data_IF_922237173411
#
_entry.id   IF_922237173411
#
_cell.length_a   1.000
_cell.length_b   1.000
_cell.length_c   1.000
_cell.angle_alpha   90.00
_cell.angle_beta   90.00
_cell.angle_gamma   90.00
#
_symmetry.space_group_name_H-M   'P 1'
#
loop_
_entity.id
_entity.type
_entity.pdbx_description
1 polymer ?
#
# COMPACT_ATOMS: atom_id res chain seq x y z
N UNK A 1 11.74 1.18 -18.03
CA UNK A 1 12.62 -0.22 -19.25
C UNK A 1 14.03 0.35 -18.70
N UNK A 2 14.34 1.94 -18.23
CA UNK A 2 15.70 2.03 -17.96
C UNK A 2 16.75 1.54 -16.93
N UNK A 3 15.26 0.96 -15.63
CA UNK A 3 15.90 -0.01 -14.74
C UNK A 3 16.38 -1.25 -15.33
N UNK A 4 16.11 -1.92 -16.12
CA UNK A 4 16.51 -3.11 -16.99
C UNK A 4 17.57 -3.24 -17.49
N UNK A 5 18.08 -2.15 -18.32
CA UNK A 5 18.96 -1.70 -18.71
C UNK A 5 20.46 -2.52 -19.29
N UNK A 6 20.27 -3.11 -17.74
CA UNK A 6 21.65 -3.59 -17.18
C UNK A 6 21.57 -5.10 -17.64
N UNK A 7 20.25 -5.59 -17.55
CA UNK A 7 20.03 -6.94 -18.63
C UNK A 7 19.56 -7.12 -19.94
N UNK A 8 18.87 -5.97 -20.57
CA UNK A 8 18.30 -5.90 -21.79
C UNK A 8 18.99 -5.32 -22.79
N UNK A 9 20.00 -4.70 -22.51
CA UNK A 9 20.86 -3.38 -23.15
C UNK A 9 19.96 -2.86 -24.22
N UNK A 10 20.74 -2.67 -25.22
CA UNK A 10 19.96 -2.45 -26.57
C UNK A 10 18.63 -2.21 -26.60
N UNK A 11 17.79 -3.53 -26.14
CA UNK A 11 16.29 -3.92 -26.01
C UNK A 11 15.47 -2.89 -25.19
N UNK A 12 16.15 -2.25 -24.47
CA UNK A 12 15.28 -1.69 -23.45
C UNK A 12 14.68 0.15 -24.11
N UNK A 13 15.32 0.17 -24.91
CA UNK A 13 14.94 1.59 -25.86
C UNK A 13 14.20 1.13 -27.10
N UNK A 14 13.42 0.05 -26.92
CA UNK A 14 12.97 -0.91 -28.45
C UNK A 14 11.20 -0.69 -27.61
N UNK A 15 10.86 -1.79 -28.67
CA UNK A 15 9.24 -2.31 -28.58
C UNK A 15 9.50 -3.32 -26.94
N UNK A 16 10.48 -3.92 -26.55
CA UNK A 16 10.42 -4.76 -25.26
C UNK A 16 10.04 -3.62 -23.86
N UNK A 17 11.22 -2.42 -24.28
CA UNK A 17 11.21 -1.49 -23.41
C UNK A 17 9.73 -0.64 -23.11
N UNK A 18 9.01 -0.95 -24.37
CA UNK A 18 7.93 0.18 -24.25
C UNK A 18 6.50 -0.61 -23.14
N UNK A 19 6.50 -2.04 -23.87
CA UNK A 19 5.55 -3.06 -23.21
C UNK A 19 6.44 -3.50 -21.95
N UNK A 20 7.34 -3.44 -21.45
CA UNK A 20 7.77 -3.56 -19.91
C UNK A 20 7.07 -1.92 -18.98
N UNK A 21 7.45 -0.81 -19.39
CA UNK A 21 6.78 0.51 -19.15
C UNK A 21 5.11 0.35 -18.90
N UNK A 22 4.49 -0.57 -20.42
CA UNK A 22 3.09 -0.42 -19.78
C UNK A 22 2.79 -1.06 -18.77
N UNK A 23 3.60 -2.29 -18.46
CA UNK A 23 3.23 -3.71 -17.92
C UNK A 23 3.16 -2.95 -16.41
N UNK A 24 4.71 -1.63 -16.12
CA UNK A 24 5.24 -1.73 -14.68
C UNK A 24 3.35 -0.59 -14.33
N UNK A 25 3.26 0.62 -15.31
CA UNK A 25 2.16 1.54 -15.47
C UNK A 25 0.74 0.80 -14.77
N UNK A 26 -0.21 -0.50 -15.78
CA UNK A 26 -0.94 -0.65 -15.71
C UNK A 26 -0.76 -1.41 -14.04
N UNK A 27 0.20 -2.50 -13.63
CA UNK A 27 0.57 -2.82 -12.51
C UNK A 27 0.41 -2.05 -11.29
N UNK A 28 1.03 -1.05 -11.20
CA UNK A 28 0.95 0.11 -10.65
C UNK A 28 -0.51 0.63 -10.43
N UNK A 29 -1.12 1.37 -11.26
CA UNK A 29 -2.46 1.85 -11.43
C UNK A 29 -3.59 0.50 -10.45
N UNK A 30 -3.52 -0.43 -10.83
CA UNK A 30 -4.09 -1.99 -10.23
C UNK A 30 -3.86 -1.94 -8.77
N UNK A 31 -2.33 -1.58 -8.38
CA UNK A 31 -2.01 -1.95 -7.11
C UNK A 31 -2.83 -0.48 -5.84
N UNK A 32 -2.55 0.57 -6.93
CA UNK A 32 -2.98 1.56 -6.11
C UNK A 32 -4.31 1.83 -5.70
N UNK A 33 -5.49 1.37 -6.84
CA UNK A 33 -6.89 1.33 -7.04
C UNK A 33 -7.13 0.47 -6.17
N UNK A 34 -6.45 -0.93 -6.12
CA UNK A 34 -6.85 -1.86 -4.62
C UNK A 34 -6.79 -1.29 -3.22
N UNK A 35 -5.83 -0.46 -3.11
CA UNK A 35 -5.67 -0.12 -1.94
C UNK A 35 -6.59 1.11 -1.19
N UNK A 36 -6.77 2.33 -2.45
CA UNK A 36 -7.90 3.02 -2.17
C UNK A 36 -9.12 2.75 -2.22
N UNK A 37 -9.42 1.32 -3.02
CA UNK A 37 -10.84 0.71 -2.87
C UNK A 37 -11.28 0.30 -1.19
N UNK A 38 -10.09 -0.09 -0.98
CA UNK A 38 -10.14 -0.72 0.76
C UNK A 38 -10.55 0.70 1.34
N UNK A 39 -9.64 1.53 1.78
CA UNK A 39 -9.20 2.84 2.61
C UNK A 39 -10.20 3.83 2.52
N UNK A 40 -11.13 3.86 1.41
CA UNK A 40 -11.83 5.22 0.68
C UNK A 40 -13.60 4.54 1.92
N UNK A 41 -13.88 3.04 1.87
CA UNK A 41 -15.30 2.08 2.39
C UNK A 41 -14.78 2.24 4.06
N UNK A 42 -13.58 2.54 4.54
CA UNK A 42 -13.18 2.52 6.11
C UNK A 42 -13.01 3.71 6.36
N UNK A 43 -12.52 4.87 5.87
CA UNK A 43 -12.83 6.43 6.05
C UNK A 43 -14.38 6.88 6.37
N UNK A 44 -15.40 6.13 5.34
CA UNK A 44 -16.30 6.11 5.57
C UNK A 44 -17.11 5.71 6.55
N UNK A 45 -17.01 4.42 7.04
CA UNK A 45 -18.07 4.37 7.99
C UNK A 45 -17.42 4.61 9.12
N UNK A 46 -16.13 4.58 9.32
CA UNK A 46 -15.29 5.85 10.30
C UNK A 46 -16.02 7.22 10.43
N UNK A 47 -16.73 8.19 9.22
CA UNK A 47 -17.22 8.90 9.54
C UNK A 47 -18.70 9.09 9.64
N UNK A 48 -19.13 8.01 9.00
CA UNK A 48 -20.79 7.46 9.19
C UNK A 48 -21.24 7.51 10.91
N UNK A 49 -20.08 6.57 11.73
CA UNK A 49 -20.28 6.18 13.13
C UNK A 49 -20.07 7.71 13.99
N UNK A 50 -19.03 8.42 13.85
CA UNK A 50 -18.91 9.36 14.35
C UNK A 50 -19.77 10.51 14.17
N UNK A 51 -20.49 10.69 13.30
CA UNK A 51 -21.01 11.98 12.78
C UNK A 51 -22.53 11.40 13.20
N UNK A 52 -23.29 10.39 12.79
CA UNK A 52 -24.06 9.37 13.10
C UNK A 52 -25.04 10.05 11.63
N UNK A 53 -24.04 9.10 10.50
CA UNK A 53 -25.04 10.08 8.96
C UNK A 53 -25.09 8.49 8.51
N UNK A 54 -25.42 7.78 7.72
CA UNK A 54 -25.73 7.07 6.69
C UNK A 54 -24.75 6.71 6.19
N UNK A 55 -23.78 5.25 6.29
CA UNK A 55 -22.83 5.39 5.13
C UNK A 55 -22.84 4.95 3.85
N UNK A 56 -23.53 5.41 2.98
CA UNK A 56 -24.25 5.89 1.28
C UNK A 56 -22.94 6.13 0.41
N UNK A 57 -23.08 5.20 -0.70
CA UNK A 57 -22.44 5.50 -1.86
C UNK A 57 -21.86 7.08 -2.14
N UNK A 58 -22.45 8.42 -1.81
CA UNK A 58 -22.02 9.33 -2.06
C UNK A 58 -21.45 9.86 -1.01
N UNK A 59 -21.20 9.19 0.24
CA UNK A 59 -20.48 9.26 1.14
C UNK A 59 -18.45 9.36 0.67
N UNK A 60 -18.97 8.05 0.52
CA UNK A 60 -17.65 7.38 -0.29
C UNK A 60 -17.21 8.26 -1.06
N UNK A 61 -17.80 8.63 -2.22
CA UNK A 61 -17.59 9.23 -3.76
C UNK A 61 -17.28 10.41 -2.96
N UNK A 62 -17.76 11.27 -2.02
CA UNK A 62 -17.48 12.33 -1.43
C UNK A 62 -15.82 12.26 -0.82
N UNK A 63 -15.97 11.05 0.17
CA UNK A 63 -14.32 11.13 0.49
C UNK A 63 -13.43 11.05 -0.28
N UNK A 64 -13.75 9.86 -1.33
CA UNK A 64 -12.90 9.64 -2.03
C UNK A 64 -12.03 10.94 -3.27
N UNK A 65 -13.26 11.46 -3.55
CA UNK A 65 -13.12 13.23 -4.48
C UNK A 65 -12.22 14.29 -3.18
N UNK A 66 -12.53 14.49 -2.32
CA UNK A 66 -11.54 15.06 -1.04
C UNK A 66 -10.13 14.39 -0.76
N UNK A 67 -10.07 13.37 -0.57
CA UNK A 67 -8.44 12.93 -0.72
C UNK A 67 -8.00 12.87 -2.38
N UNK A 68 -8.75 12.91 -3.34
CA UNK A 68 -8.11 13.37 -4.83
C UNK A 68 -7.80 14.48 -5.28
N UNK A 69 -8.47 15.67 -4.10
CA UNK A 69 -7.90 16.63 -4.73
C UNK A 69 -6.76 17.01 -3.54
N UNK A 70 -6.38 16.55 -2.15
CA UNK A 70 -5.53 16.63 -1.67
C UNK A 70 -4.21 15.90 -1.96
N UNK A 71 -4.18 14.72 -2.90
CA UNK A 71 -3.09 13.97 -3.10
C UNK A 71 -2.45 15.17 -4.69
N UNK A 72 -3.96 15.28 -5.15
CA UNK A 72 -3.31 16.70 -6.80
C UNK A 72 -2.82 17.99 -6.49
N UNK A 73 -3.04 18.27 -5.39
CA UNK A 73 -2.43 19.27 -4.90
C UNK A 73 -1.33 19.10 -4.65
N UNK A 74 -0.90 18.22 -3.81
CA UNK A 74 0.23 17.83 -3.54
C UNK A 74 1.34 17.51 -4.80
N UNK A 75 0.67 16.59 -5.30
CA UNK A 75 1.53 16.59 -6.58
C UNK A 75 2.00 18.00 -7.35
N UNK A 76 0.91 18.83 -7.55
CA UNK A 76 1.21 19.65 -8.42
C UNK A 76 1.93 20.70 -7.79
N UNK A 77 2.39 20.65 -6.72
CA UNK A 77 3.25 21.27 -5.50
C UNK A 77 5.00 20.71 -5.89
N UNK A 78 4.80 19.69 -6.47
CA UNK A 78 6.09 19.08 -6.74
C UNK A 78 6.46 18.09 -5.73
N UNK A 79 7.82 17.24 -5.71
CA UNK A 79 8.07 16.26 -4.93
C UNK A 79 8.66 17.59 -3.93
N UNK A 80 9.86 17.45 -3.69
CA UNK A 80 9.74 18.34 -1.97
C UNK A 80 9.42 19.26 -1.68
N UNK A 81 8.79 20.16 -2.24
CA UNK A 81 7.76 21.02 -1.35
C UNK A 81 6.09 20.76 -1.09
N UNK A 82 5.73 19.46 -2.42
CA UNK A 82 4.17 19.02 -1.98
C UNK A 82 4.39 17.45 -1.35
N UNK A 83 5.07 16.32 -1.75
CA UNK A 83 4.95 15.24 -1.42
C UNK A 83 5.89 14.72 -0.18
N UNK A 84 6.84 15.47 -0.19
CA UNK A 84 8.18 15.16 0.84
C UNK A 84 7.04 15.64 1.91
N UNK A 85 6.56 16.91 1.82
CA UNK A 85 5.91 17.88 3.02
C UNK A 85 4.83 16.92 3.43
N UNK A 86 4.20 16.67 2.90
CA UNK A 86 2.75 15.67 2.90
C UNK A 86 3.28 14.24 3.79
N UNK A 87 3.84 13.98 3.16
CA UNK A 87 4.90 12.57 3.83
C UNK A 87 5.23 12.64 5.14
N UNK A 88 5.81 13.75 5.42
CA UNK A 88 6.65 13.73 6.80
C UNK A 88 5.23 14.40 7.80
N UNK A 89 4.45 15.04 7.05
CA UNK A 89 3.21 15.42 8.43
C UNK A 89 2.74 14.29 8.53
N UNK A 90 2.61 13.17 7.90
CA UNK A 90 1.83 11.71 7.75
C UNK A 90 2.31 11.23 9.11
N UNK A 91 3.72 11.31 8.52
CA UNK A 91 4.63 10.28 9.50
C UNK A 91 4.92 10.51 10.85
N UNK A 92 4.83 11.73 11.04
CA UNK A 92 4.87 12.52 12.82
C UNK A 92 3.46 11.99 13.52
N UNK A 93 1.99 12.56 12.35
CA UNK A 93 0.78 12.27 12.67
C UNK A 93 0.45 10.63 13.19
N UNK A 94 0.96 9.53 12.39
CA UNK A 94 1.18 8.04 12.95
C UNK A 94 2.09 7.68 14.01
N UNK A 95 2.92 8.93 14.19
CA UNK A 95 4.27 8.17 15.22
C UNK A 95 3.28 8.80 16.42
N UNK A 96 2.98 10.05 16.63
CA UNK A 96 2.01 10.38 17.33
C UNK A 96 0.89 9.90 17.88
N UNK A 97 -0.17 9.31 17.16
CA UNK A 97 -0.93 8.28 17.11
C UNK A 97 -0.78 6.89 17.75
N UNK A 98 0.53 6.80 17.46
CA UNK A 98 0.67 5.34 18.18
C UNK A 98 1.10 5.71 19.64
N UNK A 99 1.90 6.93 19.93
CA UNK A 99 2.14 7.31 21.35
C UNK A 99 0.67 7.17 22.22
N UNK A 100 -0.29 8.12 21.57
CA UNK A 100 -1.36 7.95 22.07
C UNK A 100 -2.08 6.49 22.59
N UNK A 101 -2.41 5.94 21.61
CA UNK A 101 -2.93 4.66 21.37
C UNK A 101 -2.04 3.66 22.72
N UNK A 102 -0.94 3.83 22.38
CA UNK A 102 -0.29 3.02 24.02
C UNK A 102 -0.32 4.05 24.94
N UNK A 103 -0.02 5.13 24.97
CA UNK A 103 -0.26 6.00 26.48
C UNK A 103 -2.01 5.69 26.91
N UNK A 104 -2.98 5.67 26.57
CA UNK A 104 -4.10 5.87 26.63
C UNK A 104 -4.83 4.74 26.51
N UNK A 105 -4.46 3.74 26.25
CA UNK A 105 -4.86 2.33 25.91
C UNK A 105 -4.55 1.35 26.94
N UNK A 106 -4.82 0.37 26.85
CA UNK A 106 -4.11 -0.80 27.88
C UNK A 106 -2.73 -1.35 27.64
N UNK A 107 -1.71 -0.68 27.95
CA UNK A 107 -0.37 -0.71 27.08
C UNK A 107 -0.34 -2.55 27.80
N UNK A 108 -0.19 -2.46 28.94
CA UNK A 108 0.20 -4.02 29.28
C UNK A 108 -0.21 -5.10 28.35
N UNK A 109 -1.32 -4.98 27.95
CA UNK A 109 -2.43 -5.98 27.08
C UNK A 109 -1.41 -5.82 25.87
N UNK A 110 -1.09 -4.54 25.65
CA UNK A 110 -0.76 -4.25 24.21
C UNK A 110 0.74 -5.21 24.04
N UNK A 111 1.32 -4.65 24.88
CA UNK A 111 2.67 -5.47 25.17
C UNK A 111 3.08 -7.47 25.17
N UNK A 112 1.82 -7.81 25.99
CA UNK A 112 1.35 -9.06 26.22
C UNK A 112 1.20 -9.69 24.58
N UNK A 113 -0.18 -8.79 24.22
CA UNK A 113 -0.71 -9.46 22.90
C UNK A 113 0.36 -9.31 21.70
N UNK A 114 1.42 -8.29 21.73
CA UNK A 114 2.69 -7.98 21.21
C UNK A 114 3.69 -9.28 20.94
N UNK A 115 3.94 -9.69 22.10
CA UNK A 115 4.88 -10.59 22.54
C UNK A 115 4.53 -11.96 21.87
N UNK A 116 3.25 -12.22 22.72
CA UNK A 116 2.32 -13.04 22.14
C UNK A 116 2.37 -13.50 20.13
N UNK A 117 1.84 -12.90 19.47
CA UNK A 117 1.54 -12.58 18.31
C UNK A 117 3.00 -12.77 17.11
N UNK A 118 3.55 -11.98 18.01
CA UNK A 118 5.72 -12.67 17.40
C UNK A 118 5.36 -14.00 17.36
N UNK A 119 5.45 -14.94 18.93
CA UNK A 119 6.04 -15.82 19.39
C UNK A 119 5.08 -16.88 18.31
N UNK A 120 3.72 -16.79 18.05
CA UNK A 120 3.39 -17.30 17.34
C UNK A 120 3.83 -17.27 15.80
N UNK A 121 3.61 -15.98 15.17
CA UNK A 121 4.36 -15.73 13.97
C UNK A 121 5.63 -16.60 13.62
N UNK A 122 6.58 -16.75 14.84
CA UNK A 122 7.92 -17.39 14.66
C UNK A 122 7.65 -19.02 14.90
N UNK A 123 7.20 -18.98 15.28
CA UNK A 123 6.53 -21.18 15.92
C UNK A 123 6.06 -21.22 14.28
N UNK A 124 5.42 -21.04 13.83
CA UNK A 124 4.43 -20.89 12.57
C UNK A 124 5.03 -20.60 11.18
N UNK A 125 6.20 -19.72 11.05
CA UNK A 125 6.90 -19.32 10.38
C UNK A 125 6.88 -20.39 8.85
N UNK A 126 7.30 -21.21 8.82
CA UNK A 126 7.34 -22.02 7.79
C UNK A 126 5.78 -23.01 7.54
N UNK A 127 5.31 -23.06 8.36
CA UNK A 127 3.76 -23.30 7.85
C UNK A 127 2.85 -22.47 7.44
N UNK A 128 3.04 -21.14 7.53
CA UNK A 128 1.89 -20.07 7.15
C UNK A 128 2.91 -19.57 5.70
N UNK A 129 4.17 -19.78 5.59
CA UNK A 129 4.78 -19.72 4.57
C UNK A 129 4.54 -20.12 3.45
N UNK A 130 4.52 -22.04 3.66
CA UNK A 130 4.38 -22.82 2.82
C UNK A 130 2.70 -23.55 2.50
N UNK A 131 1.87 -22.56 3.05
CA UNK A 131 0.05 -22.69 3.31
C UNK A 131 0.05 -22.93 1.94
N UNK A 132 -0.86 -24.10 1.64
CA UNK A 132 -1.23 -23.90 -0.05
C UNK A 132 -2.68 -24.50 -0.04
N UNK A 133 -3.23 -24.15 1.20
CA UNK A 133 -4.88 -24.67 1.47
C UNK A 133 -5.09 -25.64 0.21
N UNK A 134 -4.58 -26.67 0.14
CA UNK A 134 -4.35 -28.17 -0.55
C UNK A 134 -5.41 -28.69 -0.03
N UNK A 135 -6.64 -29.29 1.25
CA UNK A 135 -7.42 -29.84 1.41
C UNK A 135 -8.43 -29.06 0.99
N UNK A 136 -9.41 -27.46 1.55
CA UNK A 136 -10.24 -26.71 1.19
C UNK A 136 -10.20 -26.38 -0.25
N UNK A 137 -9.05 -26.25 -1.00
CA UNK A 137 -9.00 -25.55 -1.91
C UNK A 137 -10.03 -24.34 -2.42
N UNK A 138 -10.04 -23.24 -1.44
CA UNK A 138 -10.38 -21.99 -1.34
C UNK A 138 -10.08 -21.62 -2.79
N UNK A 139 -8.48 -21.52 -2.86
CA UNK A 139 -7.94 -20.36 -4.10
C UNK A 139 -7.24 -19.34 -3.24
N UNK A 140 -7.50 -19.23 -2.08
CA UNK A 140 -7.10 -18.00 -1.55
C UNK A 140 -5.78 -17.58 -1.12
N UNK A 141 -5.05 -18.18 -1.00
CA UNK A 141 -3.56 -18.40 -0.75
C UNK A 141 -2.85 -18.36 -2.47
N UNK A 142 -3.34 -18.92 -3.36
CA UNK A 142 -2.74 -18.86 -4.68
C UNK A 142 -3.51 -17.38 -5.15
N UNK A 143 -4.56 -17.07 -5.19
CA UNK A 143 -5.22 -15.49 -5.61
C UNK A 143 -4.32 -14.28 -4.84
N UNK A 144 -3.94 -14.41 -3.23
CA UNK A 144 -3.03 -13.59 -2.85
C UNK A 144 -1.81 -13.45 -3.34
N UNK A 145 -1.33 -14.84 -3.23
CA UNK A 145 0.35 -15.20 -4.13
C UNK A 145 1.01 -14.28 -5.10
N UNK A 146 -0.40 -14.79 -6.24
CA UNK A 146 -0.39 -13.65 -7.09
C UNK A 146 -0.25 -12.19 -7.63
N UNK A 147 -1.42 -12.09 -7.02
CA UNK A 147 -1.54 -10.59 -6.93
C UNK A 147 -0.43 -9.78 -6.17
N UNK A 148 0.22 -9.86 -5.07
CA UNK A 148 1.31 -9.83 -4.13
C UNK A 148 2.76 -9.71 -4.88
N UNK A 149 2.59 -11.10 -6.07
CA UNK A 149 4.40 -11.37 -6.99
C UNK A 149 3.84 -10.26 -7.94
N UNK A 150 2.60 -9.85 -8.75
CA UNK A 150 2.66 -8.91 -9.89
C UNK A 150 2.89 -7.74 -9.19
N UNK A 151 1.52 -7.36 -8.25
CA UNK A 151 2.18 -5.87 -7.82
C UNK A 151 3.69 -5.72 -7.47
N UNK A 152 4.43 -5.98 -6.69
CA UNK A 152 5.82 -6.15 -6.06
C UNK A 152 6.62 -6.12 -7.21
N UNK A 153 6.73 -7.43 -8.19
CA UNK A 153 7.44 -6.90 -9.43
C UNK A 153 7.14 -5.37 -9.93
N UNK A 154 6.22 -5.00 -10.11
CA UNK A 154 5.95 -4.01 -11.17
C UNK A 154 6.10 -2.72 -10.22
N UNK A 155 6.03 -2.75 -8.70
CA UNK A 155 6.48 -1.17 -8.06
C UNK A 155 7.82 -1.66 -8.40
N UNK A 156 8.85 -2.67 -7.68
CA UNK A 156 10.07 -2.66 -7.94
C UNK A 156 11.06 -1.82 -9.05
N UNK A 157 10.20 -1.86 -10.33
CA UNK A 157 11.34 -1.36 -11.23
C UNK A 157 10.65 0.06 -10.83
N UNK A 158 9.46 0.68 -10.48
CA UNK A 158 9.66 2.05 -10.32
C UNK A 158 10.20 2.40 -9.45
N UNK A 159 10.26 1.52 -8.08
CA UNK A 159 11.41 2.01 -6.66
C UNK A 159 12.29 2.40 -7.38
N UNK A 160 13.05 1.16 -8.10
CA UNK A 160 14.30 1.43 -8.81
C UNK A 160 14.73 2.92 -9.33
N UNK A 161 13.99 3.16 -10.11
CA UNK A 161 13.84 4.33 -10.92
C UNK A 161 13.68 5.92 -10.37
N UNK A 162 12.57 5.64 -8.75
CA UNK A 162 12.76 6.60 -7.57
C UNK A 162 13.93 6.79 -6.89
N UNK A 163 14.45 5.79 -6.40
CA UNK A 163 15.76 6.12 -5.80
C UNK A 163 16.55 6.30 -6.43
N UNK A 164 16.92 6.45 -7.75
CA UNK A 164 18.15 6.78 -9.19
C UNK A 164 17.38 8.67 -8.98
N UNK A 165 16.53 8.62 -8.98
CA UNK A 165 16.05 10.14 -8.85
C UNK A 165 17.03 11.02 -7.35
N UNK A 166 16.91 10.54 -6.51
CA UNK A 166 16.86 11.10 -5.35
C UNK A 166 18.11 10.68 -4.66
N UNK A 167 18.67 10.29 -4.94
CA UNK A 167 20.24 9.61 -4.82
C UNK A 167 21.34 10.73 -5.62
#
# INVERSE_FOLDING_TARGET
SYACSGLLGKRAYGKVGIAIDVLVVIGMMGGFATSLAFVFPMISCIISEFFGIPDTLPLKIAVGLFFTCIYSWSCFKGLYSGIAKLSNINMVMFIAFVIYVFLVGPSSWILSYFSDSLGIMIQNFFRMSFYTDAVSRSGFPQNWTVFYWAWWLSWAIYIGLFMARIS
#
